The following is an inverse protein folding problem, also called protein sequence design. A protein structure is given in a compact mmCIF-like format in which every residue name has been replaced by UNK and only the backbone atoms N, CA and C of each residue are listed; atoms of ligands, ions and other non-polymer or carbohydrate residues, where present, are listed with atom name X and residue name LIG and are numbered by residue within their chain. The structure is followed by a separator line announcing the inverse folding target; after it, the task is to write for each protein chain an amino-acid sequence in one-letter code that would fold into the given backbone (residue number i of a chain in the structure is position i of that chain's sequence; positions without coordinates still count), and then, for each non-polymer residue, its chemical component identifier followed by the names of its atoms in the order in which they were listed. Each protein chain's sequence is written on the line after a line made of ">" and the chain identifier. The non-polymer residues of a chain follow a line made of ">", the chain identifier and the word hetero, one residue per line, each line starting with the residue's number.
data_IF_392227086204
#
_entry.id   IF_392227086204
#
_cell.length_a   1.000
_cell.length_b   1.000
_cell.length_c   1.000
_cell.angle_alpha   90.00
_cell.angle_beta   90.00
_cell.angle_gamma   90.00
#
_symmetry.space_group_name_H-M   'P 1'
#
loop_
_entity.id
_entity.type
_entity.pdbx_description
1 polymer ?
#
# COMPACT_ATOMS: atom_id res chain seq x y z
N UNK A 1 3.03 28.60 -15.21
CA UNK A 1 3.48 27.56 -15.38
C UNK A 1 3.68 26.99 -14.01
N UNK A 2 2.81 25.59 -13.48
CA UNK A 2 3.27 24.61 -12.70
C UNK A 2 4.83 24.54 -12.28
N UNK A 3 5.19 24.58 -11.32
CA UNK A 3 6.48 24.28 -10.74
C UNK A 3 6.84 22.96 -11.49
N UNK A 4 7.88 22.21 -11.70
CA UNK A 4 8.37 21.23 -11.60
C UNK A 4 8.49 20.20 -10.45
N UNK A 5 8.01 18.70 -10.26
CA UNK A 5 7.97 18.34 -8.56
C UNK A 5 9.33 17.87 -8.55
N UNK A 6 9.66 17.71 -7.20
CA UNK A 6 10.74 17.68 -6.48
C UNK A 6 11.13 16.07 -6.09
N UNK A 7 12.00 15.24 -7.02
CA UNK A 7 12.17 13.91 -6.65
C UNK A 7 13.60 13.89 -6.10
N UNK A 8 13.78 13.13 -5.15
CA UNK A 8 15.02 12.70 -4.78
C UNK A 8 15.52 11.19 -4.81
N UNK A 9 16.90 10.93 -5.67
CA UNK A 9 16.86 9.83 -5.56
C UNK A 9 17.96 9.50 -4.49
N UNK A 10 18.22 8.19 -3.54
CA UNK A 10 19.41 7.52 -3.13
C UNK A 10 19.36 6.48 -3.48
N UNK A 11 20.91 5.98 -3.53
CA UNK A 11 21.10 5.14 -4.38
C UNK A 11 22.91 4.22 -3.90
N UNK A 12 23.74 4.23 -3.73
CA UNK A 12 25.36 4.15 -3.23
C UNK A 12 26.39 4.04 -4.36
N UNK A 13 25.83 3.67 -5.63
CA UNK A 13 26.04 3.75 -6.82
C UNK A 13 25.79 5.36 -7.51
N UNK A 14 26.85 6.15 -8.01
CA UNK A 14 27.10 7.49 -8.97
C UNK A 14 26.01 6.85 -10.32
N UNK A 15 26.92 5.95 -10.63
CA UNK A 15 26.53 5.58 -11.94
C UNK A 15 24.79 5.34 -12.19
N UNK A 16 24.32 5.00 -11.60
CA UNK A 16 22.59 4.59 -11.36
C UNK A 16 22.37 5.91 -11.24
N UNK A 17 22.47 6.58 -10.20
CA UNK A 17 21.92 8.21 -9.50
C UNK A 17 22.26 8.91 -11.11
N UNK A 18 23.12 9.11 -11.78
CA UNK A 18 23.35 9.80 -13.10
C UNK A 18 22.06 9.37 -14.38
N UNK A 19 21.96 7.75 -14.30
CA UNK A 19 20.80 7.41 -15.20
C UNK A 19 19.97 8.05 -14.62
N UNK A 20 19.65 7.54 -13.61
CA UNK A 20 18.19 8.05 -13.07
C UNK A 20 17.27 9.83 -13.37
N UNK A 21 18.86 10.54 -13.16
CA UNK A 21 18.67 11.50 -13.37
C UNK A 21 18.75 12.11 -14.75
N UNK A 22 19.11 11.49 -16.14
CA UNK A 22 18.47 12.06 -16.86
C UNK A 22 17.16 10.93 -17.11
N UNK A 23 16.53 10.51 -16.87
CA UNK A 23 15.63 9.70 -17.04
C UNK A 23 14.86 10.87 -16.91
N UNK A 24 14.81 11.58 -15.74
CA UNK A 24 13.57 12.22 -15.24
C UNK A 24 13.55 14.00 -15.96
N UNK A 25 14.83 14.16 -16.78
CA UNK A 25 15.21 15.53 -17.02
C UNK A 25 13.96 16.18 -17.97
N UNK A 26 14.04 17.45 -17.31
CA UNK A 26 12.68 18.07 -17.85
C UNK A 26 11.32 17.70 -17.59
N UNK A 27 11.43 16.51 -16.52
CA UNK A 27 10.33 16.26 -16.13
C UNK A 27 9.81 16.51 -14.71
N UNK A 28 10.66 16.24 -14.29
CA UNK A 28 11.17 16.92 -12.50
C UNK A 28 12.17 17.65 -12.00
N UNK A 29 12.44 18.02 -10.67
CA UNK A 29 13.29 18.81 -10.43
C UNK A 29 14.30 17.76 -9.58
N UNK A 30 15.44 17.12 -10.18
CA UNK A 30 16.01 15.59 -9.13
C UNK A 30 16.95 15.95 -8.70
N UNK A 31 16.67 15.77 -7.35
CA UNK A 31 18.19 15.37 -6.13
C UNK A 31 19.20 13.96 -6.36
N UNK A 32 19.78 13.96 -6.60
CA UNK A 32 20.61 12.97 -6.27
C UNK A 32 21.88 12.33 -5.00
N UNK A 33 21.54 11.45 -4.28
CA UNK A 33 22.86 11.27 -2.99
C UNK A 33 22.85 9.98 -2.81
N UNK A 34 24.12 9.88 -2.16
CA UNK A 34 24.82 8.40 -1.98
C UNK A 34 24.21 8.72 0.22
N UNK A 35 23.89 9.89 0.44
CA UNK A 35 24.01 10.11 1.96
C UNK A 35 22.66 10.05 2.74
N UNK A 36 22.22 9.53 3.20
CA UNK A 36 20.59 8.95 3.82
C UNK A 36 20.67 10.78 4.56
N UNK A 37 21.46 11.11 5.56
CA UNK A 37 21.48 12.11 6.27
C UNK A 37 21.07 13.54 5.14
N UNK A 38 21.61 13.65 4.07
CA UNK A 38 21.19 14.77 2.63
C UNK A 38 20.10 14.56 2.53
N UNK A 39 19.39 13.24 2.19
CA UNK A 39 17.75 13.05 2.34
C UNK A 39 16.79 14.03 3.03
N UNK A 40 17.66 13.54 4.40
CA UNK A 40 16.41 13.85 5.95
C UNK A 40 16.32 15.36 5.81
N UNK A 41 17.49 16.09 5.50
CA UNK A 41 17.95 17.39 5.31
C UNK A 41 16.94 17.88 4.45
N UNK A 42 16.68 17.71 2.98
CA UNK A 42 15.95 17.74 2.26
C UNK A 42 14.45 17.82 2.57
N UNK A 43 14.35 17.18 2.69
CA UNK A 43 12.95 16.83 3.83
C UNK A 43 12.24 17.45 4.11
N UNK A 44 13.17 17.82 4.99
CA UNK A 44 13.15 18.62 6.08
C UNK A 44 12.66 20.51 5.84
N UNK A 45 13.76 20.81 4.67
CA UNK A 45 14.19 22.47 4.72
C UNK A 45 13.92 22.48 3.19
N UNK A 46 12.72 21.31 2.52
CA UNK A 46 11.88 21.87 1.02
C UNK A 46 11.12 20.82 1.01
N UNK A 47 10.18 21.63 0.03
CA UNK A 47 9.09 20.42 -0.45
C UNK A 47 9.43 19.29 -1.39
N UNK A 48 9.65 18.31 -0.46
CA UNK A 48 9.98 17.01 -1.45
C UNK A 48 8.92 16.05 -2.00
N UNK A 49 8.38 15.61 -2.81
CA UNK A 49 7.61 14.97 -3.19
C UNK A 49 7.85 13.87 -3.22
N UNK A 50 8.44 12.97 -3.66
CA UNK A 50 8.71 11.81 -4.23
C UNK A 50 10.52 11.35 -3.49
N UNK A 51 10.96 10.42 -2.69
CA UNK A 51 11.69 10.28 -2.34
C UNK A 51 11.77 8.72 -2.82
N UNK A 52 12.99 8.21 -3.78
CA UNK A 52 13.00 6.60 -4.61
C UNK A 52 14.45 6.44 -4.21
N UNK A 53 14.84 4.89 -3.12
CA UNK A 53 15.40 4.78 -2.90
C UNK A 53 15.99 3.42 -2.80
N UNK A 54 17.11 2.65 -3.13
CA UNK A 54 17.66 1.55 -3.15
C UNK A 54 17.50 0.94 -1.98
N UNK A 55 17.51 -0.14 -2.34
CA UNK A 55 17.54 -0.89 -0.75
C UNK A 55 18.80 -1.57 -0.30
N UNK A 56 20.01 -1.83 -0.91
CA UNK A 56 20.60 -2.52 -0.60
C UNK A 56 22.36 -1.21 -0.60
N UNK A 57 21.87 -0.58 0.17
CA UNK A 57 23.11 0.49 0.84
C UNK A 57 24.17 -0.08 1.48
N UNK A 58 25.77 0.21 1.81
CA UNK A 58 26.42 -0.41 2.66
C UNK A 58 26.14 0.83 3.86
N UNK A 59 25.81 1.26 4.50
CA UNK A 59 25.76 2.49 5.23
C UNK A 59 24.36 1.81 5.99
N UNK A 60 22.92 2.56 5.23
CA UNK A 60 21.84 2.09 5.76
C UNK A 60 20.64 1.21 4.88
N UNK A 61 20.31 0.71 5.00
CA UNK A 61 19.09 0.00 4.06
C UNK A 61 18.10 1.41 3.56
N UNK A 62 17.50 0.92 2.58
CA UNK A 62 16.71 1.76 2.01
C UNK A 62 15.20 2.00 2.69
N UNK A 63 15.21 0.86 3.49
CA UNK A 63 13.70 0.71 3.98
C UNK A 63 13.74 1.83 5.16
N UNK A 64 14.78 2.07 5.70
CA UNK A 64 14.93 2.64 7.30
C UNK A 64 15.34 3.92 6.89
N UNK A 65 15.90 4.37 4.98
CA UNK A 65 15.61 5.68 4.90
C UNK A 65 14.10 6.11 4.60
N UNK A 66 13.30 5.32 3.95
CA UNK A 66 11.63 5.87 3.51
C UNK A 66 11.54 5.53 4.94
N UNK A 67 11.37 4.93 5.84
CA UNK A 67 10.71 4.99 7.37
C UNK A 67 11.11 6.48 7.82
N UNK A 68 12.69 6.66 8.21
CA UNK A 68 12.54 8.39 8.59
C UNK A 68 12.23 9.69 8.25
N UNK A 69 11.98 8.94 6.33
CA UNK A 69 11.22 10.21 5.49
C UNK A 69 9.91 10.22 6.01
N UNK A 70 9.43 8.82 6.44
CA UNK A 70 7.79 8.86 6.52
C UNK A 70 7.50 9.71 7.90
N UNK A 71 8.34 9.60 8.31
CA UNK A 71 8.39 10.43 9.70
C UNK A 71 8.65 11.66 9.94
N UNK A 72 9.47 12.13 9.41
CA UNK A 72 9.44 13.66 8.96
C UNK A 72 8.62 14.46 7.84
N UNK A 73 8.33 13.87 6.74
CA UNK A 73 7.38 14.41 5.79
C UNK A 73 6.58 13.41 5.66
N UNK A 74 5.29 12.99 6.06
CA UNK A 74 4.57 11.95 5.70
C UNK A 74 3.80 12.49 4.56
N UNK A 75 3.83 13.81 3.86
CA UNK A 75 3.20 13.72 2.50
C UNK A 75 4.00 13.62 1.36
N UNK A 76 5.38 13.17 1.78
CA UNK A 76 6.54 12.61 0.63
C UNK A 76 5.78 11.29 0.53
N UNK A 77 5.84 11.23 -1.06
CA UNK A 77 5.50 9.77 -1.69
C UNK A 77 6.80 8.51 -1.07
N UNK A 78 7.35 7.84 -1.08
CA UNK A 78 8.23 6.53 -1.03
C UNK A 78 7.62 5.51 -1.87
N UNK A 79 9.03 5.28 -2.45
CA UNK A 79 9.65 4.16 -3.69
C UNK A 79 11.13 3.66 -3.45
N UNK A 80 10.68 2.10 -3.19
CA UNK A 80 11.62 1.18 -2.90
C UNK A 80 12.11 0.73 -4.50
N UNK A 81 13.82 0.77 -4.62
CA UNK A 81 13.91 0.18 -5.83
C UNK A 81 14.63 -1.20 -5.14
N UNK A 82 14.37 -2.16 -5.53
CA UNK A 82 15.09 -3.84 -4.83
C UNK A 82 15.67 -4.65 -6.00
N UNK A 83 16.09 -5.53 -5.45
CA UNK A 83 16.45 -6.87 -6.07
C UNK A 83 15.38 -8.35 -5.59
N UNK A 84 16.01 -9.05 -6.84
CA UNK A 84 14.75 -10.09 -6.08
C UNK A 84 15.07 -11.06 -4.58
N UNK A 85 15.85 -10.45 -4.19
CA UNK A 85 16.45 -11.22 -2.75
C UNK A 85 16.38 -10.31 -1.62
N UNK A 86 15.41 -9.53 -1.86
CA UNK A 86 15.13 -8.71 -0.68
C UNK A 86 13.94 -9.14 -0.25
N UNK A 87 13.27 -10.65 0.65
CA UNK A 87 11.99 -10.56 0.52
C UNK A 87 11.78 -10.26 2.27
N UNK A 88 12.76 -10.29 3.34
CA UNK A 88 12.97 -9.74 4.19
C UNK A 88 12.66 -8.63 4.69
N UNK A 89 13.11 -7.57 3.54
CA UNK A 89 13.76 -6.45 3.67
C UNK A 89 12.23 -5.82 2.95
N UNK A 90 11.25 -6.76 1.93
CA UNK A 90 10.18 -6.32 1.61
C UNK A 90 9.06 -6.27 2.75
N UNK A 91 9.60 -7.48 3.22
CA UNK A 91 8.15 -7.59 3.95
C UNK A 91 8.15 -6.67 5.53
N UNK A 92 9.16 -6.13 5.86
CA UNK A 92 9.08 -5.45 7.06
C UNK A 92 9.44 -3.98 6.21
N UNK A 93 9.53 -3.43 5.48
CA UNK A 93 8.92 -2.34 4.85
C UNK A 93 7.96 -2.01 4.67
N UNK A 94 6.42 -3.42 4.03
CA UNK A 94 5.53 -3.10 3.61
C UNK A 94 5.21 -2.92 5.13
N UNK A 95 5.31 -3.25 6.04
CA UNK A 95 4.78 -3.46 7.81
C UNK A 95 4.97 -2.12 8.32
N UNK A 96 6.26 -1.16 7.98
CA UNK A 96 6.99 -0.04 8.86
C UNK A 96 6.94 0.86 7.70
N UNK A 97 6.91 0.78 6.92
CA UNK A 97 7.37 1.99 5.95
C UNK A 97 6.55 3.24 5.05
N UNK A 98 4.80 2.36 5.21
CA UNK A 98 4.20 2.90 4.10
C UNK A 98 4.99 3.16 2.63
N UNK A 99 5.43 2.10 2.13
CA UNK A 99 5.96 2.36 0.75
C UNK A 99 4.48 2.14 0.06
N UNK A 100 4.93 3.39 -1.31
CA UNK A 100 3.61 3.67 -1.69
C UNK A 100 3.88 2.59 -3.08
N UNK A 101 5.29 2.50 -3.98
CA UNK A 101 5.71 1.22 -4.90
C UNK A 101 6.88 0.59 -4.49
N UNK A 102 7.10 -0.83 -5.20
CA UNK A 102 8.20 -1.28 -4.95
C UNK A 102 8.17 -1.14 -6.75
N UNK A 103 9.67 -0.93 -7.03
CA UNK A 103 10.35 -1.17 -8.32
C UNK A 103 11.70 -2.24 -8.67
N UNK A 104 11.43 -3.18 -9.20
CA UNK A 104 12.45 -4.46 -9.36
C UNK A 104 13.24 -3.46 -10.14
N UNK A 105 14.86 -4.22 -9.66
CA UNK A 105 16.00 -4.12 -10.95
C UNK A 105 16.21 -5.06 -11.16
N UNK A 106 16.54 -5.56 -13.12
CA UNK A 106 16.64 -3.85 -13.37
C UNK A 106 15.22 -3.42 -13.68
N UNK A 107 14.52 -1.98 -13.89
CA UNK A 107 13.71 -1.54 -14.22
C UNK A 107 13.38 -1.18 -15.64
N UNK A 108 12.22 -0.96 -15.87
CA UNK A 108 11.76 -0.46 -17.01
C UNK A 108 11.53 0.90 -16.98
N UNK A 109 12.16 1.90 -17.82
CA UNK A 109 12.66 3.28 -17.76
C UNK A 109 11.23 3.83 -17.88
N UNK A 110 10.18 3.33 -18.65
CA UNK A 110 8.89 4.05 -18.81
C UNK A 110 7.97 3.72 -17.74
N UNK A 111 8.17 2.78 -17.13
CA UNK A 111 6.94 2.03 -15.71
C UNK A 111 8.05 2.87 -14.91
N UNK A 112 8.93 3.48 -14.80
CA UNK A 112 9.87 4.24 -13.32
C UNK A 112 9.26 5.48 -13.71
N UNK A 113 9.50 6.10 -14.84
CA UNK A 113 8.90 7.57 -14.73
C UNK A 113 7.34 7.74 -14.49
N UNK A 114 6.61 6.42 -14.86
CA UNK A 114 5.27 6.66 -14.90
C UNK A 114 4.93 6.58 -13.02
N UNK A 115 5.61 6.07 -12.72
CA UNK A 115 5.53 5.66 -11.30
C UNK A 115 6.06 6.33 -10.48
N UNK A 116 6.94 7.18 -10.99
CA UNK A 116 7.44 8.73 -9.72
C UNK A 116 6.66 9.89 -10.53
N UNK A 117 6.05 10.44 -11.46
CA UNK A 117 5.10 11.40 -11.65
C UNK A 117 4.40 10.92 -11.38
N UNK A 118 3.53 9.88 -11.36
CA UNK A 118 1.79 9.61 -10.69
C UNK A 118 2.53 9.79 -9.17
N UNK A 119 3.46 9.37 -8.30
CA UNK A 119 3.41 9.29 -6.73
C UNK A 119 3.98 10.95 -6.92
N UNK A 120 4.14 11.78 -7.33
CA UNK A 120 4.25 13.17 -7.36
C UNK A 120 3.58 13.42 -7.56
N UNK A 121 2.21 13.74 -8.31
CA UNK A 121 1.31 14.48 -8.75
C UNK A 121 0.41 14.02 -7.17
N UNK A 122 0.25 12.49 -6.38
CA UNK A 122 -0.47 12.41 -5.29
C UNK A 122 0.30 13.33 -4.20
N UNK A 123 1.57 13.67 -4.04
CA UNK A 123 2.00 14.56 -2.60
C UNK A 123 2.04 15.95 -2.96
N UNK A 124 2.03 16.96 -4.47
CA UNK A 124 1.49 17.53 -4.73
C UNK A 124 0.37 18.30 -4.13
N UNK A 125 -0.52 17.59 -4.56
CA UNK A 125 -2.09 17.44 -3.45
C UNK A 125 -1.99 17.30 -2.32
N UNK A 126 -1.17 16.50 -1.97
CA UNK A 126 -1.28 16.68 -0.18
C UNK A 126 -0.30 18.14 -0.01
N UNK A 127 1.32 18.08 -0.03
CA UNK A 127 1.53 18.92 -0.08
C UNK A 127 1.16 20.74 0.02
N UNK A 128 -0.27 20.76 -1.32
CA UNK A 128 -0.87 22.11 -1.61
C UNK A 128 -1.58 22.43 -0.39
N UNK A 129 -2.45 21.26 0.63
CA UNK A 129 -3.46 21.61 1.47
C UNK A 129 -2.55 21.47 2.71
N UNK A 130 -1.46 22.61 3.27
CA UNK A 130 -1.05 22.74 4.47
C UNK A 130 -2.52 22.50 5.69
N UNK A 131 -2.37 21.38 5.83
CA UNK A 131 -3.20 20.94 7.18
C UNK A 131 -2.62 20.97 8.03
N UNK A 132 -2.84 20.92 9.32
CA UNK A 132 -2.28 20.82 10.54
C UNK A 132 -2.30 18.77 10.50
N UNK A 133 -0.96 18.43 11.22
CA UNK A 133 -1.10 17.49 11.62
C UNK A 133 -2.19 16.79 11.53
N UNK A 134 -3.27 15.46 11.39
CA UNK A 134 -3.70 15.03 11.85
C UNK A 134 -3.96 14.67 13.39
N UNK A 135 -4.83 15.19 14.58
CA UNK A 135 -4.61 15.43 15.81
C UNK A 135 -4.32 13.94 16.02
N UNK A 136 -3.62 13.36 17.55
CA UNK A 136 -3.62 11.73 17.59
C UNK A 136 -4.94 11.65 17.60
N UNK A 137 -5.76 10.85 16.99
CA UNK A 137 -6.80 10.13 17.09
C UNK A 137 -7.04 9.40 18.14
N UNK A 138 -7.81 10.36 19.02
CA UNK A 138 -7.89 9.32 20.45
C UNK A 138 -8.88 7.89 20.23
N UNK A 139 -8.76 7.14 20.88
CA UNK A 139 -9.15 5.63 20.85
C UNK A 139 -10.25 5.52 20.62
N UNK A 140 -10.99 5.94 19.78
CA UNK A 140 -12.44 5.63 18.62
C UNK A 140 -12.19 4.90 17.58
N UNK A 141 -11.63 3.67 17.69
CA UNK A 141 -12.32 2.86 16.79
C UNK A 141 -14.21 3.45 16.21
N UNK A 142 -14.35 3.41 15.30
CA UNK A 142 -15.72 3.94 15.22
C UNK A 142 -16.54 2.16 15.33
N UNK A 143 -17.15 2.36 15.53
CA UNK A 143 -17.88 0.64 16.56
C UNK A 143 -18.92 0.19 15.74
N UNK A 144 -18.96 0.68 14.59
CA UNK A 144 -19.17 0.22 13.57
C UNK A 144 -18.74 -0.76 12.05
N UNK A 145 -17.06 -0.55 12.59
CA UNK A 145 -15.86 -1.48 11.67
C UNK A 145 -16.49 -2.70 11.73
N UNK A 146 -16.20 -3.12 10.37
CA UNK A 146 -16.43 -4.92 10.46
C UNK A 146 -14.88 -5.31 9.75
N UNK A 147 -14.22 -6.08 10.24
CA UNK A 147 -13.24 -6.80 10.07
C UNK A 147 -13.77 -7.88 9.41
N UNK A 148 -13.37 -8.25 7.58
CA UNK A 148 -13.56 -9.49 7.12
C UNK A 148 -12.54 -10.34 6.89
N UNK A 149 -12.19 -11.67 7.60
CA UNK A 149 -11.50 -12.68 6.88
C UNK A 149 -11.96 -13.47 6.08
N UNK A 150 -11.03 -13.54 4.89
CA UNK A 150 -11.46 -13.88 3.15
C UNK A 150 -10.17 -15.20 3.74
N UNK A 151 -10.51 -16.52 4.16
CA UNK A 151 -9.85 -18.04 4.32
C UNK A 151 -10.99 -19.06 4.18
N UNK A 152 -10.24 -19.98 2.87
CA UNK A 152 -11.29 -21.32 3.43
C UNK A 152 -11.30 -21.60 4.72
N UNK A 153 -10.18 -21.68 5.39
CA UNK A 153 -10.75 -22.13 7.07
C UNK A 153 -10.84 -20.91 8.17
N UNK A 154 -11.39 -21.71 9.09
CA UNK A 154 -12.29 -20.74 10.41
C UNK A 154 -11.47 -20.20 10.94
N UNK A 155 -10.07 -20.96 11.01
CA UNK A 155 -9.12 -20.41 12.18
C UNK A 155 -8.33 -18.98 12.64
N UNK A 156 -8.12 -18.31 10.84
CA UNK A 156 -7.74 -16.81 11.12
C UNK A 156 -9.12 -16.40 11.92
N UNK A 157 -10.00 -16.44 11.49
CA UNK A 157 -11.21 -15.92 11.65
C UNK A 157 -11.27 -15.86 12.87
N UNK A 158 -11.13 -16.97 13.61
CA UNK A 158 -11.25 -17.19 15.01
C UNK A 158 -9.77 -16.34 16.15
N UNK A 159 -9.02 -16.60 15.78
CA UNK A 159 -7.70 -15.88 16.04
C UNK A 159 -7.76 -14.17 15.93
N UNK A 160 -7.89 -13.58 14.40
CA UNK A 160 -8.62 -12.33 14.57
C UNK A 160 -9.63 -12.07 16.12
N UNK A 161 -10.89 -12.62 15.93
CA UNK A 161 -12.00 -12.46 16.69
C UNK A 161 -11.45 -11.97 18.22
N UNK A 162 -10.46 -13.20 18.82
CA UNK A 162 -9.80 -13.45 20.17
C UNK A 162 -8.61 -12.06 20.03
N UNK A 163 -8.10 -11.38 19.23
CA UNK A 163 -7.41 -10.25 19.25
C UNK A 163 -7.59 -8.99 19.01
N UNK A 164 -9.25 -8.78 18.76
CA UNK A 164 -9.80 -7.52 18.50
C UNK A 164 -11.14 -7.54 19.91
N UNK A 165 -11.14 -6.03 20.15
CA UNK A 165 -12.46 -6.10 21.07
C UNK A 165 -13.56 -6.44 20.42
N UNK A 166 -14.29 -7.05 21.27
CA UNK A 166 -15.52 -7.40 21.42
C UNK A 166 -16.38 -6.63 20.07
N UNK A 167 -16.59 -5.03 20.57
CA UNK A 167 -17.05 -4.08 19.52
C UNK A 167 -16.78 -3.91 18.27
N UNK A 168 -16.04 -4.85 17.91
CA UNK A 168 -15.43 -5.18 16.57
C UNK A 168 -15.89 -6.21 15.78
N UNK A 169 -17.01 -6.41 14.62
CA UNK A 169 -17.27 -7.29 14.24
C UNK A 169 -16.33 -7.97 13.68
N UNK A 170 -16.67 -9.21 13.52
CA UNK A 170 -15.28 -10.55 12.60
C UNK A 170 -16.12 -10.78 11.52
N UNK A 171 -16.28 -11.12 10.73
CA UNK A 171 -17.53 -11.53 9.97
C UNK A 171 -15.59 -12.76 9.22
N UNK A 172 -16.30 -13.73 8.48
CA UNK A 172 -15.62 -14.29 7.39
C UNK A 172 -16.21 -14.56 6.04
N UNK A 173 -15.03 -14.97 5.06
CA UNK A 173 -15.96 -15.25 3.95
C UNK A 173 -14.87 -16.12 3.53
N UNK A 174 -15.53 -17.37 3.28
CA UNK A 174 -14.73 -18.69 2.36
C UNK A 174 -13.71 -18.39 1.28
N UNK A 175 -14.60 -17.99 0.37
CA UNK A 175 -13.73 -17.25 -0.98
C UNK A 175 -14.04 -15.86 -1.46
N UNK A 176 -13.66 -15.64 -2.60
CA UNK A 176 -14.35 -14.00 -3.17
C UNK A 176 -15.45 -14.22 -3.61
N UNK A 177 -16.18 -14.96 -3.79
CA UNK A 177 -17.93 -14.30 -4.06
C UNK A 177 -18.61 -13.73 -2.76
N UNK A 178 -18.45 -14.44 -1.54
CA UNK A 178 -18.90 -14.32 -0.67
C UNK A 178 -18.40 -13.20 0.10
N UNK A 179 -16.78 -12.98 0.17
CA UNK A 179 -16.77 -11.26 0.50
C UNK A 179 -16.95 -10.52 -0.30
N UNK A 180 -17.17 -10.75 -1.86
CA UNK A 180 -17.87 -9.50 -2.32
C UNK A 180 -19.71 -9.58 -1.97
N UNK A 181 -20.28 -10.09 -1.18
CA UNK A 181 -21.44 -10.29 -1.04
C UNK A 181 -21.68 -10.10 0.09
N UNK A 182 -20.20 -9.76 1.46
CA UNK A 182 -20.43 -9.14 2.59
C UNK A 182 -20.17 -7.52 2.33
N UNK A 183 -19.50 -7.13 1.48
CA UNK A 183 -18.98 -6.24 0.81
C UNK A 183 -20.25 -5.32 0.81
N UNK A 184 -20.95 -6.32 0.31
CA UNK A 184 -22.46 -5.47 -0.68
C UNK A 184 -23.07 -5.43 0.32
N UNK A 185 -22.95 -5.93 1.54
CA UNK A 185 -23.84 -5.50 2.62
C UNK A 185 -24.05 -4.91 3.43
N UNK A 186 -22.33 -4.82 4.15
CA UNK A 186 -21.64 -4.17 5.27
C UNK A 186 -20.42 -3.46 4.96
N UNK A 187 -20.53 -2.25 5.97
CA UNK A 187 -19.25 -1.47 5.59
C UNK A 187 -17.92 -2.19 6.49
N UNK A 188 -17.01 -2.76 5.06
CA UNK A 188 -15.55 -3.71 6.07
C UNK A 188 -14.60 -2.77 5.73
N UNK A 189 -14.10 -2.78 6.77
CA UNK A 189 -12.93 -1.63 7.28
C UNK A 189 -11.79 -2.19 6.71
N UNK A 190 -11.67 -3.35 7.26
CA UNK A 190 -10.32 -4.79 6.87
C UNK A 190 -10.56 -5.65 6.50
N UNK A 191 -9.86 -6.02 5.54
CA UNK A 191 -10.12 -7.64 4.99
C UNK A 191 -8.50 -8.01 5.15
N UNK A 192 -9.19 -8.99 6.20
CA UNK A 192 -7.61 -10.03 6.38
C UNK A 192 -7.80 -11.44 5.44
N UNK A 193 -6.72 -11.42 4.05
CA UNK A 193 -6.62 -12.27 3.12
C UNK A 193 -5.59 -13.30 3.44
N UNK A 194 -6.09 -14.25 3.47
CA UNK A 194 -4.92 -15.73 4.21
C UNK A 194 -4.69 -16.55 2.51
N UNK A 195 -3.46 -16.44 1.86
CA UNK A 195 -3.20 -16.58 0.62
C UNK A 195 -2.39 -18.16 0.83
N UNK A 196 -2.73 -19.03 0.55
CA UNK A 196 -2.72 -20.53 0.90
C UNK A 196 -1.57 -20.53 -0.56
N UNK A 197 -2.19 -20.85 -1.76
CA UNK A 197 -1.50 -20.66 -3.52
C UNK A 197 -1.06 -19.65 -3.96
N UNK A 198 -0.03 -19.51 -4.26
CA UNK A 198 0.26 -18.26 -5.28
C UNK A 198 -0.75 -18.21 -6.78
N UNK A 199 -1.89 -17.90 -6.11
CA UNK A 199 -2.40 -17.66 -7.65
C UNK A 199 -3.23 -16.04 -7.91
N UNK A 200 -2.69 -15.67 -9.49
CA UNK A 200 -2.85 -14.16 -9.65
C UNK A 200 -4.11 -14.43 -9.42
N UNK A 201 -5.21 -15.07 -9.49
CA UNK A 201 -6.80 -14.93 -9.42
C UNK A 201 -7.25 -13.94 -7.69
N UNK A 202 -5.64 -14.49 -6.58
CA UNK A 202 -6.23 -13.35 -5.43
C UNK A 202 -5.62 -12.48 -5.43
N UNK A 203 -4.99 -11.67 -6.49
CA UNK A 203 -4.03 -10.58 -6.37
C UNK A 203 -5.49 -9.62 -6.99
N UNK A 204 -6.24 -10.23 -8.52
CA UNK A 204 -7.13 -9.39 -9.18
C UNK A 204 -8.29 -9.47 -8.40
N UNK A 205 -8.73 -10.43 -7.29
CA UNK A 205 -9.76 -10.20 -6.35
C UNK A 205 -9.42 -9.24 -5.12
N UNK A 206 -8.41 -8.93 -5.00
CA UNK A 206 -7.94 -7.80 -3.84
C UNK A 206 -8.06 -6.66 -4.98
N UNK A 207 -7.70 -6.19 -6.00
CA UNK A 207 -8.02 -5.12 -6.56
C UNK A 207 -9.08 -5.02 -7.00
N UNK A 208 -9.89 -5.87 -7.60
CA UNK A 208 -11.92 -6.02 -7.62
C UNK A 208 -12.34 -5.15 -6.33
N UNK A 209 -11.70 -5.62 -4.84
CA UNK A 209 -12.27 -5.52 -3.51
C UNK A 209 -12.10 -3.79 -3.16
N UNK A 210 -10.60 -3.61 -3.31
CA UNK A 210 -10.48 -2.52 -3.64
C UNK A 210 -10.98 -1.14 -4.14
N UNK A 211 -10.79 -1.41 -5.70
CA UNK A 211 -11.88 -0.93 -6.48
C UNK A 211 -13.34 -0.19 -6.10
N UNK A 212 -13.96 -1.25 -5.22
CA UNK A 212 -15.09 -1.07 -4.64
C UNK A 212 -15.24 -0.42 -3.50
N UNK A 213 -14.25 0.25 -2.78
CA UNK A 213 -13.70 0.33 -1.53
C UNK A 213 -12.47 0.93 -1.32
N UNK A 214 -12.17 2.03 -1.98
CA UNK A 214 -10.58 2.74 -1.97
C UNK A 214 -9.98 3.03 -0.07
N UNK A 215 -11.08 3.19 0.35
CA UNK A 215 -10.84 2.90 1.76
C UNK A 215 -10.68 1.76 2.58
N UNK A 216 -11.35 0.88 2.25
CA UNK A 216 -11.16 -0.23 2.96
C UNK A 216 -9.15 -0.98 3.05
N UNK A 217 -8.98 -1.22 3.33
CA UNK A 217 -7.84 -1.98 4.20
C UNK A 217 -7.55 -3.33 3.95
N UNK A 218 -6.19 -3.64 3.64
CA UNK A 218 -6.15 -4.99 3.28
C UNK A 218 -5.00 -5.74 4.17
N UNK A 219 -4.58 -6.38 4.50
CA UNK A 219 -3.54 -7.14 5.58
C UNK A 219 -3.64 -8.35 4.85
N UNK A 220 -2.69 -8.79 4.11
CA UNK A 220 -2.01 -10.46 3.64
C UNK A 220 -1.53 -11.22 4.43
N UNK A 221 -1.52 -12.58 4.50
CA UNK A 221 -1.52 -13.61 5.62
C UNK A 221 -0.81 -14.32 4.09
N UNK A 222 0.27 -14.97 4.22
CA UNK A 222 0.79 -15.96 3.18
C UNK A 222 2.02 -16.98 3.90
N UNK A 223 1.51 -18.54 3.55
CA UNK A 223 2.90 -19.52 3.86
C UNK A 223 3.73 -18.93 2.90
N UNK A 224 3.72 -18.82 1.57
CA UNK A 224 5.01 -18.25 0.27
C UNK A 224 5.48 -17.74 0.58
N UNK A 225 6.64 -17.74 0.68
CA UNK A 225 7.75 -16.69 0.84
C UNK A 225 8.24 -16.38 -0.78
N UNK A 226 7.44 -15.83 -1.46
CA UNK A 226 7.73 -15.12 -2.73
C UNK A 226 7.58 -14.03 -2.88
N UNK A 227 8.67 -13.12 -3.23
CA UNK A 227 8.88 -11.79 -3.08
C UNK A 227 8.23 -11.11 -4.46
N UNK A 228 7.96 -11.88 -5.32
CA UNK A 228 6.97 -11.41 -6.64
C UNK A 228 5.69 -10.96 -6.29
N UNK A 229 4.89 -12.10 -5.61
CA UNK A 229 3.79 -11.93 -4.50
C UNK A 229 3.56 -11.08 -4.12
N UNK A 230 4.74 -10.91 -2.90
CA UNK A 230 4.54 -9.39 -1.71
C UNK A 230 4.33 -8.63 -2.98
N UNK A 231 5.55 -8.20 -4.25
CA UNK A 231 5.47 -6.89 -4.79
C UNK A 231 4.48 -6.53 -5.46
N UNK A 232 3.65 -7.53 -5.95
CA UNK A 232 2.68 -7.29 -7.01
C UNK A 232 1.46 -7.17 -6.05
N UNK A 233 1.20 -7.76 -4.94
CA UNK A 233 0.25 -7.40 -4.06
C UNK A 233 0.49 -5.82 -3.56
N UNK A 234 1.76 -5.28 -2.98
CA UNK A 234 1.47 -4.30 -3.30
C UNK A 234 1.50 -3.04 -3.53
N UNK A 235 2.18 -3.49 -5.32
CA UNK A 235 1.84 -2.62 -6.43
C UNK A 235 0.76 -2.33 -7.15
N UNK A 236 0.16 -3.60 -7.11
CA UNK A 236 -1.75 -3.65 -8.20
C UNK A 236 -2.20 -3.68 -7.00
N UNK A 237 -1.98 -4.91 -5.76
CA UNK A 237 -3.63 -4.74 -4.98
C UNK A 237 -3.38 -3.61 -3.93
N UNK A 238 -2.75 -2.80 -3.46
CA UNK A 238 -2.48 -1.82 -2.85
C UNK A 238 -2.97 -2.38 -1.45
N UNK A 239 -2.08 -3.38 -0.78
CA UNK A 239 -2.45 -4.22 0.65
C UNK A 239 -1.57 -3.25 1.01
N UNK A 240 -1.92 -2.98 2.50
CA UNK A 240 -2.13 -2.71 4.02
C UNK A 240 -1.00 -3.04 4.52
N UNK A 241 -0.83 -4.32 4.74
CA UNK A 241 0.22 -5.32 5.38
C UNK A 241 0.83 -6.51 4.55
N UNK A 242 1.92 -6.86 5.16
CA UNK A 242 2.17 -8.46 4.04
C UNK A 242 2.27 -9.47 5.69
N UNK A 243 2.06 -10.35 5.85
CA UNK A 243 2.64 -10.91 7.24
C UNK A 243 2.87 -12.02 6.39
N UNK A 244 3.91 -13.13 7.37
CA UNK A 244 3.98 -14.92 7.23
C UNK A 244 3.32 -15.06 7.48
N UNK A 245 2.92 -16.53 7.54
CA UNK A 245 2.35 -17.17 8.15
C UNK A 245 3.00 -18.54 9.13
N UNK A 246 2.57 -18.97 10.23
CA UNK A 246 1.28 -18.04 10.48
C UNK A 246 2.22 -16.78 11.27
N UNK A 247 0.83 -16.06 11.31
CA UNK A 247 1.42 -14.72 12.01
C UNK A 247 1.40 -14.48 13.53
N UNK A 248 2.66 -13.77 13.78
CA UNK A 248 2.86 -13.58 15.05
C UNK A 248 1.60 -12.98 15.77
N UNK A 249 1.11 -13.25 16.89
CA UNK A 249 -0.46 -12.90 17.28
C UNK A 249 -0.15 -11.67 18.07
N UNK A 250 0.54 -11.02 18.46
CA UNK A 250 1.09 -9.71 18.92
C UNK A 250 1.14 -8.86 17.36
N UNK A 251 2.10 -9.32 16.84
CA UNK A 251 2.09 -8.65 15.29
C UNK A 251 0.92 -8.16 14.61
N UNK A 252 -0.03 -9.55 14.47
CA UNK A 252 -1.61 -9.34 13.79
C UNK A 252 -2.25 -8.28 14.33
N UNK A 253 -2.23 -8.19 15.84
CA UNK A 253 -3.07 -7.41 16.60
C UNK A 253 -2.65 -6.24 16.17
N UNK A 254 -1.35 -5.71 16.27
CA UNK A 254 -0.42 -4.03 16.19
C UNK A 254 -1.61 -3.80 14.60
N UNK A 255 -0.89 -4.95 13.42
CA UNK A 255 -1.45 -4.83 12.17
C UNK A 255 -3.00 -4.47 12.06
N UNK A 256 -4.04 -4.94 12.81
CA UNK A 256 -5.12 -4.66 13.07
C UNK A 256 -5.72 -3.33 13.46
N UNK A 257 -5.21 -2.84 15.18
CA UNK A 257 -5.56 -2.08 15.20
C UNK A 257 -4.75 -0.89 14.63
N UNK A 258 -3.91 -0.52 13.84
CA UNK A 258 -3.01 0.12 12.80
C UNK A 258 -4.05 0.40 11.47
N UNK A 259 -4.60 -0.40 11.09
CA UNK A 259 -5.26 -0.72 9.99
C UNK A 259 -7.10 0.05 9.76
N UNK A 260 -7.43 -0.53 10.68
CA UNK A 260 -8.85 0.15 11.89
C UNK A 260 -8.66 1.42 12.27
N UNK A 261 -7.64 2.27 12.57
CA UNK A 261 -7.19 3.64 12.63
C UNK A 261 -7.11 4.45 11.54
N UNK A 262 -6.33 3.72 10.45
CA UNK A 262 -5.65 4.32 9.31
C UNK A 262 -7.28 4.21 8.57
N UNK A 263 -7.92 3.53 8.58
CA UNK A 263 -9.05 3.25 7.38
C UNK A 263 -9.95 4.66 8.40
N UNK A 264 -10.37 5.15 9.44
CA UNK A 264 -10.72 6.04 10.12
C UNK A 264 -10.88 7.31 9.04
N UNK A 265 -8.87 7.66 9.43
CA UNK A 265 -8.33 8.62 8.69
C UNK A 265 -8.88 8.90 7.60
N UNK A 266 -8.76 7.95 6.81
CA UNK A 266 -8.98 7.60 5.33
C UNK A 266 -10.38 8.16 4.91
N UNK A 267 -11.86 7.48 6.30
CA UNK A 267 -12.98 8.02 5.73
C UNK A 267 -13.04 9.76 6.40
N UNK A 268 -12.46 10.16 7.31
CA UNK A 268 -12.30 11.34 7.49
C UNK A 268 -11.80 12.70 6.65
N UNK A 269 -10.50 12.42 6.22
CA UNK A 269 -10.40 12.46 4.97
C UNK A 269 -9.85 11.94 3.44
N UNK A 270 -10.92 12.18 2.75
CA UNK A 270 -11.22 11.21 1.90
C UNK A 270 -9.57 11.41 0.57
N UNK A 271 -8.96 12.36 0.63
CA UNK A 271 -8.03 12.85 -0.28
C UNK A 271 -6.92 11.70 -0.17
N UNK A 272 -6.59 11.38 1.38
CA UNK A 272 -5.64 10.48 1.47
C UNK A 272 -6.13 9.02 0.95
N UNK A 273 -7.16 9.14 0.40
CA UNK A 273 -7.68 7.72 -0.52
C UNK A 273 -7.15 7.51 -1.48
N UNK A 274 -6.87 8.28 -2.33
CA UNK A 274 -5.81 8.32 -3.54
C UNK A 274 -3.88 7.71 -3.48
N UNK A 275 -3.98 7.62 -2.35
CA UNK A 275 -2.69 7.07 -1.95
C UNK A 275 -2.79 5.27 -2.07
N UNK A 276 -4.21 4.87 -1.97
CA UNK A 276 -4.27 3.30 -1.95
C UNK A 276 -5.37 3.32 -3.01
N UNK A 277 -5.59 4.36 -4.22
CA UNK A 277 -6.22 3.94 -5.43
C UNK A 277 -5.60 2.49 -6.18
N UNK A 278 -6.33 1.70 -6.58
CA UNK A 278 -6.13 0.69 -7.57
C UNK A 278 -6.20 1.27 -9.09
N UNK A 279 -5.48 0.73 -9.66
CA UNK A 279 -5.58 0.86 -11.23
C UNK A 279 -6.64 -0.27 -11.53
N UNK A 280 -7.96 0.48 -12.20
CA UNK A 280 -8.41 -0.47 -13.03
C UNK A 280 -7.71 -1.19 -13.74
N UNK A 281 -8.82 -2.72 -13.36
CA UNK A 281 -7.49 -4.00 -13.83
C UNK A 281 -7.85 -4.37 -15.07
N UNK A 282 -6.76 -3.77 -16.22
CA UNK A 282 -6.89 -4.10 -17.76
C UNK A 282 -7.46 -5.07 -18.17
N UNK A 283 -8.54 -5.25 -18.93
CA UNK A 283 -9.39 -6.09 -19.71
C UNK A 283 -8.20 -7.11 -20.18
N UNK A 284 -7.99 -8.15 -19.00
CA UNK A 284 -6.78 -9.38 -19.60
C UNK A 284 -8.07 -10.62 -19.84
N UNK A 285 -7.69 -11.01 -20.91
CA UNK A 285 -9.14 -11.69 -21.37
C UNK A 285 -9.16 -13.34 -20.38
N UNK A 286 -8.79 -13.20 -19.25
CA UNK A 286 -8.86 -14.41 -18.86
C UNK A 286 -9.79 -14.75 -17.72
N UNK A 287 -11.09 -15.36 -17.99
CA UNK A 287 -12.05 -15.98 -17.35
C UNK A 287 -12.14 -16.11 -15.93
N UNK A 288 -12.79 -14.91 -15.18
CA UNK A 288 -13.56 -15.32 -14.01
C UNK A 288 -14.91 -14.89 -13.90
N UNK A 289 -15.71 -15.76 -14.22
CA UNK A 289 -17.21 -16.21 -14.90
C UNK A 289 -18.57 -15.05 -14.58
N UNK A 290 -18.75 -14.93 -15.59
CA UNK A 290 -20.23 -14.09 -15.82
C UNK A 290 -20.82 -13.78 -14.21
N UNK A 291 -20.84 -14.83 -13.77
CA UNK A 291 -20.81 -14.37 -12.37
C UNK A 291 -20.95 -13.43 -11.74
N UNK A 292 -19.51 -13.14 -11.61
CA UNK A 292 -18.75 -11.89 -10.73
C UNK A 292 -18.78 -10.21 -11.60
N UNK A 293 -18.79 -10.54 -13.11
CA UNK A 293 -18.86 -9.40 -13.55
C UNK A 293 -20.55 -8.60 -13.45
N UNK A 294 -21.43 -9.55 -12.92
CA UNK A 294 -23.10 -9.83 -12.63
C UNK A 294 -22.92 -9.19 -11.49
N UNK A 295 -22.26 -9.55 -10.36
CA UNK A 295 -22.59 -9.19 -8.85
C UNK A 295 -21.90 -8.04 -9.28
N UNK A 296 -20.85 -7.72 -10.27
CA UNK A 296 -20.05 -6.41 -9.82
C UNK A 296 -20.90 -5.20 -10.60
N UNK A 297 -21.98 -5.49 -11.55
CA UNK A 297 -22.91 -4.38 -12.05
C UNK A 297 -24.05 -4.61 -11.19
N UNK A 298 -24.15 -5.00 -10.21
CA UNK A 298 -25.31 -5.11 -9.70
C UNK A 298 -25.10 -4.10 -7.88
N UNK A 299 -23.92 -4.36 -7.70
CA UNK A 299 -22.99 -3.31 -6.56
C UNK A 299 -22.89 -2.25 -7.12
N UNK A 300 -22.16 -1.76 -8.52
CA UNK A 300 -22.55 0.09 -8.79
C UNK A 300 -24.29 0.17 -9.34
N UNK A 301 -24.77 -0.31 -9.64
CA UNK A 301 -26.38 0.10 -9.29
C UNK A 301 -26.73 0.01 -8.12
N UNK A 302 -26.47 -0.39 -7.24
CA UNK A 302 -26.87 -0.37 -6.01
C UNK A 302 -26.12 0.95 -4.99
N UNK A 303 -25.22 1.64 -5.28
CA UNK A 303 -24.46 2.94 -4.58
C UNK A 303 -25.10 4.20 -5.00
N UNK A 304 -26.17 4.26 -5.68
CA UNK A 304 -26.76 5.33 -6.48
C UNK A 304 -27.99 5.83 -6.18
N UNK A 305 -28.78 5.00 -4.95
CA UNK A 305 -29.49 5.32 -4.20
C UNK A 305 -29.46 5.83 -2.30
#
# INVERSE_FOLDING_TARGET
>A
MSALPTVVFIDDEERILRSLRMLLRGRAEVLTTTSAAEVYDWVRTRPVHVVVSDQRMPATSGVEVLREVARRSPATMRILLTGYADMDAVTASVNDGEIYRFVEKPWDGAYLIDTVLRAAQIAREDLAVATPAPAPVRDTVPAAAQVLVLDADAAMAATVRELLPPSIAVGRAADVEQALGELARREVAVVVAVLTDATGDVVDAIKRLKALRPAMLVIAVSSIRDSRLAIGLINEGQIFRFLLAPPVRELLRRCLISALERHAQLRATPRLQRRHEVEAPRASGASLSGRLLDAWRRLREGVGR
#
